data_IF_074737896100
#
_entry.id   IF_074737896100
#
_cell.length_a   1.000
_cell.length_b   1.000
_cell.length_c   1.000
_cell.angle_alpha   90.00
_cell.angle_beta   90.00
_cell.angle_gamma   90.00
#
_symmetry.space_group_name_H-M   'P 1'
#
loop_
_entity.id
_entity.type
_entity.pdbx_description
1 polymer ?
#
# COMPACT_ATOMS: atom_id res chain seq x y z
N UNK A 1 79.11 24.64 -4.82
CA UNK A 1 77.56 25.37 -3.90
C UNK A 1 76.70 25.67 -5.14
N UNK A 2 75.73 24.38 -5.43
CA UNK A 2 75.05 24.20 -6.34
C UNK A 2 73.88 24.58 -5.40
N UNK A 3 73.06 25.38 -5.85
CA UNK A 3 71.68 25.76 -4.66
C UNK A 3 70.77 24.87 -5.69
N UNK A 4 70.32 23.99 -5.00
CA UNK A 4 69.26 22.71 -5.16
C UNK A 4 67.71 23.72 -4.25
N UNK A 5 66.92 24.11 -5.64
CA UNK A 5 65.58 25.04 -5.18
C UNK A 5 64.38 23.69 -4.93
N UNK A 6 64.12 23.54 -4.06
CA UNK A 6 62.77 22.51 -3.56
C UNK A 6 61.65 23.46 -3.99
N UNK A 7 61.27 22.87 -4.96
CA UNK A 7 59.91 22.77 -5.59
C UNK A 7 58.95 21.94 -5.45
N UNK A 8 58.37 22.72 -4.13
CA UNK A 8 57.26 22.25 -3.41
C UNK A 8 55.56 22.01 -4.67
N UNK A 9 56.09 20.88 -4.68
CA UNK A 9 54.73 20.02 -5.08
C UNK A 9 53.73 20.17 -4.12
N UNK A 10 52.32 21.36 -4.53
CA UNK A 10 51.39 21.66 -3.96
C UNK A 10 50.18 20.87 -4.45
N UNK A 11 49.92 20.01 -3.77
CA UNK A 11 49.30 18.65 -4.07
C UNK A 11 47.47 19.50 -4.14
N UNK A 12 46.91 19.72 -5.72
CA UNK A 12 45.61 20.17 -5.61
C UNK A 12 44.75 19.53 -4.60
N UNK A 13 43.95 20.64 -4.16
CA UNK A 13 43.08 20.16 -2.72
C UNK A 13 41.84 19.81 -3.23
N UNK A 14 41.58 18.69 -3.41
CA UNK A 14 40.37 18.07 -4.19
C UNK A 14 39.40 18.42 -3.37
N UNK A 15 38.80 19.27 -3.27
CA UNK A 15 37.52 19.02 -2.31
C UNK A 15 36.21 18.40 -2.28
N UNK A 16 36.10 17.94 -1.91
CA UNK A 16 34.63 17.23 -2.80
C UNK A 16 33.57 17.65 -3.15
N UNK A 17 32.82 18.49 -4.14
CA UNK A 17 32.08 18.59 -4.71
C UNK A 17 30.92 18.79 -4.28
N UNK A 18 30.24 19.35 -3.03
CA UNK A 18 28.97 19.26 -3.07
C UNK A 18 28.14 18.27 -3.62
N UNK A 19 27.79 17.43 -3.12
CA UNK A 19 27.06 16.27 -4.20
C UNK A 19 25.74 17.33 -4.89
N UNK A 20 26.03 17.60 -6.74
CA UNK A 20 25.17 18.36 -6.31
C UNK A 20 23.59 17.52 -7.05
N UNK A 21 22.75 18.38 -6.69
CA UNK A 21 21.44 17.38 -6.45
C UNK A 21 21.20 16.97 -7.79
N UNK A 22 21.27 16.01 -7.99
CA UNK A 22 20.78 15.06 -9.08
C UNK A 22 19.48 16.01 -9.80
N UNK A 23 19.65 16.57 -10.66
CA UNK A 23 18.30 17.30 -11.40
C UNK A 23 17.61 16.54 -11.79
N UNK A 24 16.24 16.80 -11.22
CA UNK A 24 14.90 16.30 -11.20
C UNK A 24 14.61 16.39 -12.65
N UNK A 25 13.93 15.11 -13.33
CA UNK A 25 13.06 14.53 -14.34
C UNK A 25 12.27 15.24 -15.03
N UNK A 26 12.28 16.19 -15.67
CA UNK A 26 10.64 17.00 -16.35
C UNK A 26 9.37 15.87 -15.85
N UNK A 27 8.70 17.28 -15.75
CA UNK A 27 6.95 16.27 -15.70
C UNK A 27 6.64 15.37 -16.92
N UNK A 28 7.30 15.61 -17.75
CA UNK A 28 6.52 15.01 -19.11
C UNK A 28 7.35 13.78 -19.45
N UNK A 29 8.98 13.64 -18.83
CA UNK A 29 9.77 12.43 -19.10
C UNK A 29 9.12 11.59 -17.81
N UNK A 30 8.61 12.12 -16.63
CA UNK A 30 7.96 11.79 -15.73
C UNK A 30 6.71 10.65 -16.45
N UNK A 31 5.98 11.57 -17.02
CA UNK A 31 4.48 10.85 -17.61
C UNK A 31 4.87 9.62 -18.50
N UNK A 32 5.73 10.26 -19.10
CA UNK A 32 6.20 8.82 -20.65
C UNK A 32 6.61 7.59 -19.84
N UNK A 33 8.05 7.72 -18.95
CA UNK A 33 8.23 6.72 -18.40
C UNK A 33 6.40 5.61 -17.05
N UNK A 34 5.78 6.49 -16.80
CA UNK A 34 4.61 5.69 -16.16
C UNK A 34 3.68 5.32 -17.16
N UNK A 35 3.72 5.74 -18.61
CA UNK A 35 3.11 5.56 -19.79
C UNK A 35 3.36 4.09 -19.84
N UNK A 36 4.57 3.89 -20.24
CA UNK A 36 5.12 2.56 -20.02
C UNK A 36 4.99 1.46 -19.48
N UNK A 37 5.48 2.19 -18.11
CA UNK A 37 5.14 0.99 -17.03
C UNK A 37 3.55 0.55 -17.23
N UNK A 38 2.44 1.36 -17.25
CA UNK A 38 1.14 1.04 -17.11
C UNK A 38 0.73 -0.07 -18.48
N UNK A 39 1.25 0.40 -19.49
CA UNK A 39 1.64 -0.54 -20.52
C UNK A 39 2.08 -1.98 -20.56
N UNK A 40 2.42 -2.75 -18.92
CA UNK A 40 3.08 -3.38 -18.54
C UNK A 40 4.58 -4.09 -18.44
N UNK A 41 5.18 -2.85 -19.58
CA UNK A 41 6.68 -2.90 -19.58
C UNK A 41 7.24 -2.89 -18.24
N UNK A 42 7.27 -3.72 -17.61
CA UNK A 42 8.14 -3.70 -15.93
C UNK A 42 9.71 -4.13 -16.69
N UNK A 43 10.33 -4.66 -17.16
CA UNK A 43 11.52 -5.42 -17.51
C UNK A 43 11.75 -5.20 -19.21
N UNK A 44 12.02 -3.57 -19.52
CA UNK A 44 12.33 -3.01 -20.94
C UNK A 44 13.67 -3.62 -21.26
N UNK A 45 13.96 -4.25 -22.70
CA UNK A 45 14.93 -4.61 -23.65
C UNK A 45 15.94 -3.52 -23.45
N UNK A 46 17.06 -3.66 -24.08
CA UNK A 46 17.87 -3.09 -24.31
C UNK A 46 17.94 -1.95 -25.56
N UNK A 47 17.11 -2.27 -26.43
CA UNK A 47 16.53 -1.84 -27.74
C UNK A 47 15.23 -0.53 -27.05
N UNK A 48 14.36 -1.30 -26.15
CA UNK A 48 13.78 -0.54 -25.97
C UNK A 48 14.08 0.96 -24.66
N UNK A 49 14.94 0.43 -24.41
CA UNK A 49 15.79 1.36 -23.53
C UNK A 49 16.12 2.74 -24.11
N UNK A 50 16.98 1.79 -25.75
CA UNK A 50 17.59 3.35 -26.30
C UNK A 50 16.67 3.90 -26.71
N UNK A 51 15.80 3.51 -27.57
CA UNK A 51 14.54 4.20 -27.75
C UNK A 51 13.77 5.36 -26.62
N UNK A 52 13.66 4.69 -25.39
CA UNK A 52 13.06 5.60 -24.02
C UNK A 52 14.04 6.74 -23.92
N UNK A 53 15.12 6.26 -24.07
CA UNK A 53 15.76 7.12 -23.76
C UNK A 53 16.39 7.83 -24.40
N UNK A 54 16.37 8.09 -26.13
CA UNK A 54 16.26 8.76 -27.28
C UNK A 54 14.91 10.08 -26.92
N UNK A 55 13.68 9.58 -26.81
CA UNK A 55 12.63 10.18 -26.63
C UNK A 55 12.72 11.04 -25.05
N UNK A 56 13.05 10.74 -24.08
CA UNK A 56 13.42 11.55 -23.27
C UNK A 56 14.31 12.63 -23.14
N UNK A 57 15.44 12.53 -24.03
CA UNK A 57 16.34 13.37 -24.41
C UNK A 57 16.29 14.54 -25.24
N UNK A 58 14.61 14.15 -26.09
CA UNK A 58 14.43 15.47 -26.91
C UNK A 58 13.46 16.22 -26.29
N UNK A 59 13.27 15.75 -25.02
CA UNK A 59 12.33 16.85 -24.29
C UNK A 59 12.87 17.83 -23.55
N UNK A 60 12.72 19.31 -23.33
CA UNK A 60 13.21 20.40 -23.04
C UNK A 60 13.70 20.12 -21.46
N UNK A 61 15.24 19.91 -21.23
CA UNK A 61 15.50 19.94 -19.72
C UNK A 61 15.32 18.46 -19.49
N UNK A 62 16.09 17.15 -20.43
CA UNK A 62 16.28 16.29 -20.52
C UNK A 62 17.29 15.45 -21.07
N UNK A 63 18.32 16.54 -20.83
CA UNK A 63 19.24 16.13 -22.32
C UNK A 63 20.39 15.53 -21.97
N UNK A 64 20.28 15.45 -20.21
CA UNK A 64 21.16 15.23 -19.42
C UNK A 64 20.48 13.50 -18.88
N UNK A 65 19.60 13.33 -18.91
CA UNK A 65 19.29 11.77 -18.49
C UNK A 65 19.89 10.99 -19.27
N UNK A 66 20.16 9.94 -18.29
CA UNK A 66 21.32 8.28 -18.86
C UNK A 66 20.56 7.21 -18.57
N UNK A 67 21.13 5.93 -19.25
CA UNK A 67 20.63 4.99 -19.19
C UNK A 67 20.01 4.56 -18.08
N UNK A 68 21.62 4.75 -16.67
CA UNK A 68 21.40 4.39 -15.83
C UNK A 68 20.22 4.97 -15.11
N UNK A 69 19.54 6.50 -14.87
CA UNK A 69 18.64 6.52 -14.58
C UNK A 69 17.16 5.75 -14.31
N UNK A 70 17.24 5.54 -16.02
CA UNK A 70 15.92 4.04 -16.65
C UNK A 70 16.14 3.34 -15.41
N UNK A 71 16.88 2.71 -15.78
CA UNK A 71 17.49 1.39 -15.21
C UNK A 71 16.78 1.32 -13.13
N UNK A 72 17.46 2.69 -12.64
CA UNK A 72 16.96 3.27 -11.42
C UNK A 72 15.40 3.36 -11.35
N UNK A 73 14.94 3.74 -12.44
CA UNK A 73 13.48 4.05 -12.16
C UNK A 73 12.38 2.74 -12.30
N UNK A 74 12.83 2.18 -13.32
CA UNK A 74 12.75 0.82 -13.03
C UNK A 74 12.81 -0.26 -11.74
N UNK A 75 14.10 -0.27 -11.39
CA UNK A 75 14.42 -0.63 -10.47
C UNK A 75 13.59 -0.24 -9.21
N UNK A 76 13.45 0.75 -9.14
CA UNK A 76 12.71 1.54 -7.52
C UNK A 76 10.95 1.21 -7.88
N UNK A 77 11.21 1.03 -8.87
CA UNK A 77 9.36 0.68 -9.87
C UNK A 77 9.18 -1.00 -8.67
N UNK A 78 9.84 -1.72 -9.93
CA UNK A 78 9.82 -3.18 -9.43
C UNK A 78 9.65 -3.37 -7.70
N UNK A 79 10.75 -2.82 -7.13
CA UNK A 79 11.14 -3.00 -5.66
C UNK A 79 9.74 -1.95 -5.09
N UNK A 80 9.13 -1.10 -5.40
CA UNK A 80 7.91 -0.44 -4.66
C UNK A 80 6.85 -1.68 -4.64
N UNK A 81 6.37 -2.16 -5.97
CA UNK A 81 5.58 -3.11 -6.48
C UNK A 81 5.89 -4.55 -5.82
N UNK A 82 6.67 -5.11 -5.30
CA UNK A 82 7.35 -5.76 -4.15
C UNK A 82 7.48 -5.36 -3.27
N UNK A 83 7.78 -4.13 -2.78
CA UNK A 83 7.47 -4.01 -1.36
C UNK A 83 5.99 -3.27 -0.31
N UNK A 84 5.20 -3.15 -1.83
CA UNK A 84 3.60 -2.52 -1.76
C UNK A 84 3.16 -3.72 -1.26
N UNK A 85 3.56 -5.42 -1.56
CA UNK A 85 3.25 -6.36 -1.13
C UNK A 85 3.77 -6.84 0.26
N UNK A 86 5.05 -5.53 0.52
CA UNK A 86 6.09 -6.10 2.32
C UNK A 86 5.83 -5.02 3.05
N UNK A 87 4.85 -3.97 2.62
CA UNK A 87 4.65 -2.83 3.39
C UNK A 87 3.45 -3.04 3.93
N UNK A 88 2.08 -4.12 3.22
CA UNK A 88 1.52 -4.61 4.40
C UNK A 88 1.72 -5.64 5.30
N UNK A 89 3.39 -5.77 5.45
CA UNK A 89 3.83 -6.97 6.36
C UNK A 89 4.61 -6.24 7.36
N UNK A 90 3.47 -5.00 8.07
CA UNK A 90 3.47 -6.06 9.37
C UNK A 90 3.92 -7.17 9.55
N UNK A 91 4.85 -7.56 10.47
CA UNK A 91 5.55 -9.19 11.17
C UNK A 91 4.06 -9.48 10.84
N UNK A 92 3.23 -11.01 10.06
CA UNK A 92 2.12 -11.34 10.16
C UNK A 92 1.34 -11.10 11.66
N UNK A 93 1.01 -10.20 12.04
CA UNK A 93 0.27 -9.79 13.19
C UNK A 93 -0.95 -11.05 13.75
N UNK A 94 -1.04 -11.34 12.45
CA UNK A 94 -1.97 -12.59 12.71
C UNK A 94 -1.70 -13.74 11.88
N UNK A 95 -0.59 -14.36 12.31
CA UNK A 95 -0.04 -15.77 11.47
C UNK A 95 -1.19 -16.71 11.28
N UNK A 96 -1.95 -16.99 12.00
CA UNK A 96 -3.03 -18.06 11.61
C UNK A 96 -3.97 -17.76 11.20
N UNK A 97 -4.24 -16.42 10.49
CA UNK A 97 -5.51 -16.12 9.73
C UNK A 97 -4.84 -15.73 8.56
N UNK A 98 -5.74 -16.79 7.43
CA UNK A 98 -5.69 -16.74 6.14
C UNK A 98 -6.19 -15.69 4.99
N UNK A 99 -5.52 -15.19 4.52
CA UNK A 99 -6.05 -13.89 3.37
C UNK A 99 -7.64 -14.22 2.66
N UNK A 100 -8.18 -15.46 2.42
CA UNK A 100 -9.34 -15.67 2.17
C UNK A 100 -10.21 -15.91 3.45
N UNK A 101 -9.76 -15.80 4.89
CA UNK A 101 -10.64 -15.53 5.76
C UNK A 101 -11.03 -14.37 6.43
N UNK A 102 -10.41 -13.49 5.61
CA UNK A 102 -9.94 -11.61 6.45
C UNK A 102 -11.81 -11.41 5.79
N UNK A 103 -11.92 -11.35 4.75
CA UNK A 103 -13.50 -11.06 3.98
C UNK A 103 -14.71 -11.88 5.13
N UNK A 104 -14.42 -13.06 5.14
CA UNK A 104 -15.71 -13.40 6.36
C UNK A 104 -15.58 -13.17 7.84
N UNK A 105 -14.23 -13.21 8.05
CA UNK A 105 -13.96 -12.13 9.47
C UNK A 105 -14.85 -10.90 9.75
N UNK A 106 -14.37 -9.90 8.22
CA UNK A 106 -15.34 -8.52 7.99
C UNK A 106 -16.54 -8.77 8.31
N UNK A 107 -17.18 -9.69 7.48
CA UNK A 107 -18.66 -10.41 7.22
C UNK A 107 -19.19 -10.44 8.72
N UNK A 108 -18.86 -11.47 9.25
CA UNK A 108 -19.10 -11.20 10.89
C UNK A 108 -19.14 -10.43 12.00
N UNK A 109 -17.76 -9.68 11.65
CA UNK A 109 -17.59 -8.36 12.60
C UNK A 109 -18.53 -7.38 11.79
N UNK A 110 -19.39 -7.00 10.87
CA UNK A 110 -20.01 -6.08 10.22
C UNK A 110 -21.53 -6.69 11.01
N UNK A 111 -21.80 -7.85 10.99
CA UNK A 111 -22.69 -8.79 11.70
C UNK A 111 -23.31 -8.46 13.50
N UNK A 112 -22.25 -8.33 14.10
CA UNK A 112 -21.97 -7.99 15.65
C UNK A 112 -22.00 -6.96 16.03
N UNK A 113 -22.63 -5.86 15.54
CA UNK A 113 -22.26 -4.35 15.88
C UNK A 113 -20.68 -4.10 16.45
N UNK A 114 -19.79 -4.52 15.69
CA UNK A 114 -18.51 -4.08 16.33
C UNK A 114 -17.82 -4.26 17.51
N UNK A 115 -18.52 -4.96 18.40
CA UNK A 115 -18.11 -4.89 19.75
C UNK A 115 -18.26 -6.81 20.25
N UNK A 116 -17.93 -7.31 19.48
CA UNK A 116 -18.20 -9.05 19.73
C UNK A 116 -17.81 -9.09 21.14
N UNK A 117 -18.12 -10.21 22.00
CA UNK A 117 -17.98 -10.38 22.97
C UNK A 117 -16.87 -11.72 23.29
N UNK A 118 -15.94 -12.00 23.93
CA UNK A 118 -14.92 -12.96 23.63
C UNK A 118 -15.50 -14.81 23.58
N UNK A 119 -16.72 -14.62 23.81
CA UNK A 119 -17.36 -15.87 23.38
C UNK A 119 -17.57 -16.06 22.09
N UNK A 120 -17.99 -14.66 21.54
CA UNK A 120 -18.50 -14.95 19.86
C UNK A 120 -17.02 -14.76 19.33
N UNK A 121 -16.00 -13.87 19.80
CA UNK A 121 -14.00 -14.05 19.35
C UNK A 121 -13.72 -16.17 18.98
N UNK A 122 -13.90 -16.38 20.32
CA UNK A 122 -13.61 -17.68 20.59
C UNK A 122 -14.36 -18.75 19.51
N UNK A 123 -15.63 -18.61 18.79
CA UNK A 123 -16.29 -19.29 17.87
C UNK A 123 -16.02 -18.70 16.51
N UNK A 124 -15.02 -17.65 16.59
CA UNK A 124 -14.99 -17.71 15.15
C UNK A 124 -13.70 -17.73 14.67
N UNK A 125 -12.78 -17.50 15.65
CA UNK A 125 -11.36 -18.76 15.96
C UNK A 125 -12.03 -19.90 15.56
N UNK A 126 -12.75 -20.75 15.95
CA UNK A 126 -13.01 -22.18 16.23
C UNK A 126 -13.47 -22.51 14.47
N UNK A 127 -14.19 -21.39 13.62
CA UNK A 127 -14.69 -21.56 12.76
C UNK A 127 -13.84 -21.28 11.84
N UNK A 128 -12.71 -20.50 11.71
CA UNK A 128 -11.75 -20.18 10.72
C UNK A 128 -10.39 -20.96 11.16
N UNK A 129 -10.25 -21.61 11.98
CA UNK A 129 -9.62 -22.47 12.70
C UNK A 129 -8.01 -21.21 12.82
N UNK A 130 -8.31 -20.50 12.97
CA UNK A 130 -7.42 -19.50 13.70
C UNK A 130 -7.67 -19.43 14.94
N UNK A 131 -6.14 -18.72 15.44
CA UNK A 131 -5.85 -18.36 17.15
C UNK A 131 -6.69 -17.43 17.63
N UNK A 132 -7.25 -17.26 18.76
CA UNK A 132 -8.17 -16.81 19.15
C UNK A 132 -7.13 -15.10 19.80
N UNK A 133 -5.88 -15.19 19.76
CA UNK A 133 -4.82 -13.68 19.86
C UNK A 133 -4.71 -13.32 19.30
N UNK A 134 -5.16 -13.99 17.62
CA UNK A 134 -4.84 -13.22 16.61
C UNK A 134 -6.39 -12.26 16.00
N UNK A 135 -7.48 -13.18 16.01
CA UNK A 135 -8.42 -13.06 15.62
C UNK A 135 -9.21 -11.35 16.59
N UNK A 136 -8.74 -11.81 18.15
CA UNK A 136 -8.62 -11.03 18.82
C UNK A 136 -7.83 -8.98 18.35
N UNK A 137 -6.60 -9.59 17.77
CA UNK A 137 -5.81 -8.59 17.46
C UNK A 137 -6.56 -8.28 16.18
N UNK A 138 -7.10 -8.30 15.59
CA UNK A 138 -7.64 -8.08 13.98
C UNK A 138 -8.68 -7.39 14.71
N UNK A 139 -9.77 -7.76 15.33
CA UNK A 139 -10.88 -7.28 15.78
C UNK A 139 -10.45 -5.68 16.48
N UNK A 140 -9.28 -5.91 16.67
CA UNK A 140 -8.53 -4.63 17.86
C UNK A 140 -8.43 -3.27 16.80
N UNK A 141 -7.45 -3.41 15.67
CA UNK A 141 -6.87 -2.96 14.50
C UNK A 141 -7.58 -2.83 13.81
N UNK A 142 -9.04 -2.92 13.12
CA UNK A 142 -10.44 -3.14 12.66
C UNK A 142 -11.45 -2.28 13.07
N UNK A 143 -11.16 -1.96 14.54
CA UNK A 143 -12.43 -0.94 15.49
C UNK A 143 -11.46 0.40 15.44
N UNK A 144 -9.79 0.10 15.56
CA UNK A 144 -8.67 1.54 15.31
C UNK A 144 -9.16 1.88 14.08
N UNK A 145 -9.47 1.17 12.71
CA UNK A 145 -9.55 1.98 11.66
C UNK A 145 -10.62 2.10 11.46
N UNK A 146 -11.63 1.56 11.99
CA UNK A 146 -13.19 2.93 11.96
C UNK A 146 -13.61 3.16 12.71
N UNK A 147 -12.23 4.30 13.82
CA UNK A 147 -12.08 5.18 14.35
C UNK A 147 -12.99 4.78 15.77
N UNK A 148 -13.36 3.75 16.10
CA UNK A 148 -14.18 2.84 17.08
C UNK A 148 -12.79 2.40 18.38
N UNK A 149 -11.94 2.65 17.85
CA UNK A 149 -10.55 2.67 18.82
C UNK A 149 -12.04 3.88 20.53
N UNK A 150 -11.92 3.07 21.30
CA UNK A 150 -12.38 4.15 22.43
C UNK A 150 -11.23 5.30 23.00
N UNK A 151 -11.64 6.03 22.53
CA UNK A 151 -10.38 7.21 22.81
C UNK A 151 -10.47 7.49 24.55
N UNK A 152 -9.75 6.35 24.80
CA UNK A 152 -9.59 6.85 26.27
C UNK A 152 -9.75 8.17 26.91
N UNK A 153 -10.06 8.57 27.36
CA UNK A 153 -9.89 10.04 27.80
C UNK A 153 -8.98 10.50 27.85
N UNK A 154 -7.85 10.96 27.38
CA UNK A 154 -6.70 11.35 26.96
C UNK A 154 -6.39 11.48 28.89
N UNK A 155 -5.62 10.42 28.74
CA UNK A 155 -4.96 10.61 30.68
C UNK A 155 -4.19 11.52 30.50
N UNK A 156 -4.85 13.03 31.59
CA UNK A 156 -4.02 13.87 31.85
C UNK A 156 -2.73 13.22 32.15
N UNK A 157 -1.89 13.82 31.36
CA UNK A 157 -0.63 13.73 31.41
C UNK A 157 0.10 14.38 32.08
N UNK A 158 0.33 13.20 33.05
CA UNK A 158 1.07 13.19 34.37
C UNK A 158 2.73 13.99 33.66
N UNK A 159 2.56 15.26 33.80
CA UNK A 159 3.79 15.96 33.43
C UNK A 159 4.64 15.21 34.69
N UNK A 160 5.99 14.53 34.35
CA UNK A 160 6.76 13.95 34.98
C UNK A 160 7.53 14.70 34.42
N UNK A 161 7.26 15.52 35.78
CA UNK A 161 8.61 17.04 36.10
C UNK A 161 9.90 15.98 36.01
N UNK A 162 10.34 16.04 35.45
CA UNK A 162 12.01 16.18 35.37
C UNK A 162 12.83 16.42 36.84
N UNK A 163 12.49 15.98 38.09
CA UNK A 163 13.32 16.26 39.45
C UNK A 163 14.70 15.30 39.25
N UNK A 164 15.57 15.60 38.57
CA UNK A 164 16.65 15.34 38.65
C UNK A 164 17.37 15.64 40.26
N UNK A 165 17.45 14.73 41.39
CA UNK A 165 18.30 14.87 42.79
C UNK A 165 18.88 13.40 42.38
N UNK A 166 19.97 13.79 42.86
CA UNK A 166 21.27 12.53 43.37
C UNK A 166 20.98 12.66 44.48
N UNK A 167 20.94 11.83 45.61
CA UNK A 167 21.55 11.67 46.50
C UNK A 167 20.90 10.14 47.34
N UNK A 168 21.78 9.93 48.15
CA UNK A 168 22.52 8.28 48.30
C UNK A 168 21.88 7.10 48.83
N UNK A 169 22.23 5.94 48.82
CA UNK A 169 21.87 5.28 49.86
C UNK A 169 21.60 5.05 51.25
N UNK A 170 20.30 4.77 51.95
CA UNK A 170 20.31 4.27 53.17
C UNK A 170 19.37 3.28 53.15
N UNK A 171 19.85 1.81 53.62
CA UNK A 171 19.61 1.18 53.64
C UNK A 171 18.00 1.04 54.86
N UNK A 172 17.43 0.28 54.97
CA UNK A 172 16.63 0.43 55.99
C UNK A 172 15.38 -0.87 55.50
N UNK A 173 15.92 -1.77 56.00
CA UNK A 173 15.43 -3.27 56.80
C UNK A 173 14.04 -3.03 57.24
N UNK A 174 13.23 -3.27 56.89
CA UNK A 174 11.32 -3.04 57.86
C UNK A 174 10.75 -4.49 57.35
N UNK A 175 11.22 -5.45 57.70
CA UNK A 175 9.89 -6.83 57.51
C UNK A 175 8.61 -5.61 57.97
N UNK A 176 7.74 -6.63 57.42
CA UNK A 176 6.27 -6.98 57.65
C UNK A 176 5.67 -8.14 57.07
N UNK A 177 5.62 -8.86 57.90
CA UNK A 177 4.96 -10.15 57.71
C UNK A 177 3.82 -10.25 58.12
N UNK A 178 2.53 -10.11 57.00
CA UNK A 178 1.12 -10.79 57.25
C UNK A 178 0.53 -12.13 56.78
N UNK A 179 1.29 -12.97 56.63
CA UNK A 179 0.26 -13.94 57.31
C UNK A 179 -1.46 -13.85 56.76
N UNK A 180 -1.10 -15.66 56.04
CA UNK A 180 -2.22 -16.48 55.61
C UNK A 180 -3.79 -15.93 55.65
N UNK A 181 -4.58 -16.69 54.27
CA UNK A 181 -5.29 -17.47 54.41
C UNK A 181 -5.64 -18.54 53.56
N UNK A 182 -5.49 -19.54 53.70
CA UNK A 182 -6.13 -20.77 52.49
C UNK A 182 -7.35 -20.92 52.57
N UNK A 183 -8.10 -20.58 51.33
CA UNK A 183 -9.38 -21.43 51.22
C UNK A 183 -9.32 -22.51 50.32
N UNK A 184 -9.40 -23.97 50.95
CA UNK A 184 -9.85 -24.91 50.64
C UNK A 184 -11.58 -25.14 50.33
N UNK A 185 -11.82 -25.71 49.29
CA UNK A 185 -12.95 -26.88 48.64
C UNK A 185 -13.71 -26.34 47.49
N UNK A 186 -14.47 -27.51 46.77
CA UNK A 186 -14.48 -29.05 47.02
C UNK A 186 -14.31 -29.45 45.31
N UNK A 187 -14.33 -30.97 45.48
CA UNK A 187 -13.90 -31.96 44.62
C UNK A 187 -15.41 -32.27 44.04
N UNK A 188 -15.84 -31.76 42.68
CA UNK A 188 -16.41 -32.93 42.18
C UNK A 188 -16.02 -33.08 40.52
N UNK A 189 -15.97 -34.76 41.17
CA UNK A 189 -15.90 -35.86 39.95
C UNK A 189 -17.41 -36.07 39.41
N UNK A 190 -17.17 -36.07 38.39
CA UNK A 190 -18.52 -36.76 37.43
C UNK A 190 -17.50 -38.20 37.40
N UNK A 191 -17.76 -39.01 37.73
CA UNK A 191 -17.29 -40.78 36.84
C UNK A 191 -18.72 -40.42 35.68
N UNK A 192 -18.16 -40.05 34.19
CA UNK A 192 -19.57 -40.91 33.01
C UNK A 192 -18.16 -41.35 32.32
N UNK A 193 -17.87 -42.61 32.51
CA UNK A 193 -17.79 -43.98 31.84
C UNK A 193 -19.13 -43.98 30.63
N UNK A 194 -18.63 -44.15 29.28
CA UNK A 194 -19.43 -43.78 28.24
C UNK A 194 -18.76 -43.92 26.69
N UNK A 195 -18.73 -44.99 26.66
CA UNK A 195 -17.81 -44.78 24.60
C UNK A 195 -18.85 -44.11 23.65
N UNK A 196 -18.35 -43.72 23.34
CA UNK A 196 -19.19 -42.66 22.09
C UNK A 196 -19.13 -44.14 21.00
N UNK A 197 -20.08 -44.57 20.86
CA UNK A 197 -20.86 -44.93 19.39
C UNK A 197 -20.48 -44.23 17.98
N UNK A 198 -20.31 -45.01 17.73
CA UNK A 198 -19.84 -44.29 16.17
C UNK A 198 -21.40 -44.08 15.31
N UNK A 199 -22.16 -42.98 14.65
CA UNK A 199 -23.34 -43.17 13.61
C UNK A 199 -22.23 -43.09 12.13
N UNK A 200 -21.87 -44.50 11.73
CA UNK A 200 -21.98 -44.07 10.48
C UNK A 200 -22.01 -42.78 9.45
N UNK A 201 -20.63 -42.49 9.11
CA UNK A 201 -20.92 -41.32 7.83
C UNK A 201 -21.30 -41.98 6.52
N UNK A 202 -22.26 -41.55 6.22
CA UNK A 202 -22.58 -42.10 4.60
C UNK A 202 -21.19 -41.45 3.94
N UNK A 203 -21.19 -42.37 2.69
CA UNK A 203 -20.36 -42.40 1.68
C UNK A 203 -20.77 -41.64 0.84
N UNK A 204 -20.56 -40.36 0.42
CA UNK A 204 -21.40 -39.73 -0.45
C UNK A 204 -20.51 -40.16 -1.79
N UNK A 205 -20.15 -41.16 -2.48
CA UNK A 205 -19.89 -41.17 -3.66
C UNK A 205 -20.15 -40.55 -4.77
N UNK A 206 -19.49 -39.69 -5.00
CA UNK A 206 -19.21 -38.77 -6.21
C UNK A 206 -18.32 -39.20 -7.19
N UNK A 207 -18.91 -39.24 -8.01
CA UNK A 207 -18.06 -40.01 -9.76
C UNK A 207 -17.22 -38.63 -10.03
N UNK A 208 -15.86 -39.51 -10.23
CA UNK A 208 -14.98 -39.28 -11.21
C UNK A 208 -15.90 -38.74 -12.57
N UNK A 209 -16.20 -37.29 -13.13
CA UNK A 209 -16.22 -37.36 -14.93
C UNK A 209 -15.07 -37.08 -15.48
N UNK A 210 -14.62 -37.92 -15.58
CA UNK A 210 -13.40 -38.42 -16.96
C UNK A 210 -13.97 -37.71 -17.92
N UNK A 211 -13.70 -36.50 -18.79
CA UNK A 211 -14.25 -36.58 -20.19
C UNK A 211 -12.89 -35.92 -20.68
N UNK A 212 -12.33 -36.88 -21.54
CA UNK A 212 -11.25 -37.05 -22.55
C UNK A 212 -11.70 -36.04 -23.76
N UNK A 213 -10.74 -34.66 -23.83
CA UNK A 213 -10.15 -35.17 -25.27
C UNK A 213 -10.86 -35.31 -26.00
N UNK A 214 -10.63 -35.34 -27.64
CA UNK A 214 -10.45 -33.99 -28.32
C UNK A 214 -11.54 -33.41 -29.71
N UNK A 215 -11.00 -32.09 -30.06
CA UNK A 215 -10.36 -32.03 -31.66
C UNK A 215 -11.40 -30.41 -32.03
N UNK A 216 -10.12 -30.05 -33.11
CA UNK A 216 -10.44 -29.51 -33.74
C UNK A 216 -11.65 -29.30 -35.01
N UNK A 217 -12.24 -27.74 -34.79
CA UNK A 217 -12.84 -27.10 -35.63
C UNK A 217 -13.23 -25.78 -35.75
N UNK A 218 -12.44 -24.73 -36.23
CA UNK A 218 -13.11 -23.95 -37.74
C UNK A 218 -13.69 -22.82 -37.42
N UNK A 219 -13.13 -21.58 -37.51
CA UNK A 219 -13.42 -20.11 -38.08
C UNK A 219 -14.44 -20.37 -38.83
N UNK A 220 -14.96 -18.70 -37.68
CA UNK A 220 -16.15 -17.93 -37.86
C UNK A 220 -15.98 -17.15 -37.30
N UNK A 221 -15.77 -15.93 -38.06
CA UNK A 221 -15.77 -14.24 -37.46
C UNK A 221 -17.72 -14.01 -37.60
N UNK A 222 -18.14 -13.53 -36.45
CA UNK A 222 -19.06 -12.31 -36.64
C UNK A 222 -18.59 -10.96 -36.95
N UNK A 223 -19.07 -10.50 -38.23
CA UNK A 223 -19.06 -9.17 -38.78
C UNK A 223 -19.38 -8.16 -37.42
N UNK A 224 -19.29 -6.49 -37.29
CA UNK A 224 -19.88 -5.48 -36.95
C UNK A 224 -21.02 -5.46 -36.61
N UNK A 225 -21.56 -4.83 -35.37
CA UNK A 225 -22.84 -4.19 -35.33
C UNK A 225 -22.37 -2.72 -33.84
N UNK A 226 -22.48 -1.89 -34.56
CA UNK A 226 -22.23 -0.55 -34.02
C UNK A 226 -23.46 -0.37 -33.11
N UNK A 227 -23.75 -0.34 -31.66
CA UNK A 227 -24.49 0.32 -30.91
C UNK A 227 -24.65 1.68 -31.46
N UNK A 228 -25.78 2.66 -32.59
CA UNK A 228 -25.96 4.23 -32.56
C UNK A 228 -27.06 4.10 -31.13
N UNK A 229 -26.26 5.12 -30.04
CA UNK A 229 -27.01 5.26 -29.19
C UNK A 229 -27.50 6.68 -29.14
N UNK A 230 -28.77 7.00 -28.88
CA UNK A 230 -29.27 8.67 -29.43
C UNK A 230 -29.06 9.52 -28.22
N UNK A 231 -29.25 10.69 -28.38
CA UNK A 231 -29.26 12.00 -27.74
C UNK A 231 -29.92 11.94 -26.10
N UNK A 232 -29.65 12.13 -25.59
CA UNK A 232 -29.91 12.96 -24.25
C UNK A 232 -29.85 14.24 -24.27
N UNK A 233 -30.84 15.15 -25.05
CA UNK A 233 -31.07 16.01 -24.62
C UNK A 233 -31.45 16.72 -22.86
N UNK A 234 -30.00 17.47 -22.59
CA UNK A 234 -30.62 18.05 -21.40
C UNK A 234 -30.27 19.20 -21.69
N UNK A 235 -31.68 20.34 -21.27
CA UNK A 235 -32.34 21.52 -21.30
C UNK A 235 -31.71 22.32 -20.19
N UNK A 236 -30.77 23.50 -20.81
CA UNK A 236 -29.96 24.64 -19.74
C UNK A 236 -31.03 25.11 -19.02
N UNK A 237 -30.72 25.31 -17.37
CA UNK A 237 -31.52 25.59 -16.74
C UNK A 237 -31.39 27.21 -16.30
N UNK A 238 -32.30 28.25 -16.54
CA UNK A 238 -32.29 29.72 -16.42
C UNK A 238 -30.94 30.06 -14.88
N UNK A 239 -30.00 30.71 -15.46
CA UNK A 239 -29.49 31.63 -14.46
C UNK A 239 -30.61 32.60 -13.52
N UNK A 240 -30.80 33.23 -12.69
CA UNK A 240 -31.36 33.90 -12.04
C UNK A 240 -30.60 35.53 -11.99
N UNK A 241 -30.27 36.57 -12.65
CA UNK A 241 -30.18 37.87 -12.51
C UNK A 241 -30.29 37.98 -11.39
N UNK A 242 -28.48 38.56 -10.19
CA UNK A 242 -28.49 40.24 -9.43
C UNK A 242 -27.68 40.80 -10.10
N UNK A 243 -28.12 42.04 -10.01
CA UNK A 243 -27.32 43.49 -10.06
C UNK A 243 -25.93 44.04 -9.76
N UNK A 244 -25.54 44.65 -10.56
CA UNK A 244 -24.26 45.84 -10.79
C UNK A 244 -24.21 46.08 -8.68
N UNK A 245 -22.52 46.34 -8.91
CA UNK A 245 -21.64 46.99 -8.22
C UNK A 245 -20.67 47.28 -9.01
N UNK A 246 -20.44 48.36 -9.15
CA UNK A 246 -19.22 49.21 -9.96
C UNK A 246 -18.76 49.69 -9.41
N UNK A 247 -17.31 49.26 -9.43
CA UNK A 247 -15.55 49.97 -8.96
C UNK A 247 -14.49 49.82 -9.89
N UNK A 248 -14.50 50.02 -10.57
CA UNK A 248 -12.76 51.34 -11.31
C UNK A 248 -11.81 50.74 -10.09
N UNK A 249 -10.98 49.87 -11.24
CA UNK A 249 -9.61 49.74 -11.44
C UNK A 249 -8.54 49.20 -11.62
N UNK A 250 -7.84 48.97 -13.27
CA UNK A 250 -6.72 49.09 -13.63
C UNK A 250 -5.57 48.00 -13.02
N UNK A 251 -5.85 47.33 -13.89
CA UNK A 251 -4.00 46.73 -14.37
C UNK A 251 -4.51 45.75 -15.34
N UNK A 252 -4.36 45.95 -16.63
CA UNK A 252 -4.43 45.19 -17.71
C UNK A 252 -2.64 44.00 -17.16
N UNK A 253 -2.91 42.93 -17.56
CA UNK A 253 -1.87 42.14 -17.77
C UNK A 253 -2.53 41.04 -19.36
N UNK A 254 -1.93 41.32 -20.19
CA UNK A 254 -2.30 40.24 -20.93
C UNK A 254 -2.13 39.28 -20.82
N UNK A 255 -2.39 38.18 -20.66
CA UNK A 255 -2.38 36.92 -20.45
C UNK A 255 -1.79 36.16 -21.77
N UNK A 256 -0.93 35.41 -21.96
CA UNK A 256 -0.24 34.78 -23.48
C UNK A 256 -1.35 33.74 -23.69
N UNK A 257 -1.27 33.39 -25.17
CA UNK A 257 -2.02 32.64 -25.88
C UNK A 257 -1.66 31.66 -25.42
N UNK A 258 -2.82 30.65 -24.94
CA UNK A 258 -2.65 29.40 -24.17
C UNK A 258 -2.45 28.20 -26.23
N UNK A 259 -1.46 27.51 -25.97
CA UNK A 259 -0.54 26.95 -26.94
C UNK A 259 -2.20 25.82 -26.73
N UNK A 260 -2.70 25.39 -27.90
CA UNK A 260 -3.70 24.74 -27.94
C UNK A 260 -2.78 23.58 -28.76
N UNK A 261 -2.62 22.99 -27.03
CA UNK A 261 -2.57 21.29 -27.21
C UNK A 261 -3.29 20.75 -28.15
N UNK A 262 -3.12 21.10 -29.59
CA UNK A 262 -3.87 20.15 -30.57
C UNK A 262 -3.42 18.34 -30.02
N UNK A 263 -4.46 17.65 -29.71
CA UNK A 263 -4.77 16.28 -29.59
C UNK A 263 -3.77 15.70 -30.35
N UNK A 264 -2.35 15.18 -29.96
CA UNK A 264 -1.49 14.91 -30.74
C UNK A 264 -1.76 13.43 -29.96
N UNK A 265 -2.74 12.49 -30.98
CA UNK A 265 -2.67 11.25 -30.85
C UNK A 265 -1.66 10.48 -30.77
N UNK A 266 -0.95 10.14 -29.90
CA UNK A 266 0.48 9.28 -29.67
C UNK A 266 0.90 7.71 -30.25
N UNK A 267 -0.52 7.73 -30.69
CA UNK A 267 -0.66 6.10 -31.12
C UNK A 267 -1.20 5.63 -32.27
N UNK A 268 -0.63 5.63 -33.52
CA UNK A 268 -0.21 3.80 -33.69
C UNK A 268 1.20 3.61 -34.07
N UNK A 269 2.12 3.64 -33.47
CA UNK A 269 3.39 2.60 -33.57
C UNK A 269 4.25 1.94 -33.24
N UNK A 270 4.15 1.92 -31.59
CA UNK A 270 4.98 0.67 -31.21
C UNK A 270 4.19 -0.48 -31.20
N UNK A 271 3.10 -0.71 -31.24
CA UNK A 271 2.50 -1.47 -30.95
C UNK A 271 3.10 -3.12 -32.25
N UNK A 272 3.20 -2.21 -33.63
CA UNK A 272 3.66 -3.38 -34.79
C UNK A 272 5.14 -3.65 -33.99
N UNK A 273 5.87 -3.48 -33.13
CA UNK A 273 7.09 -3.79 -32.51
C UNK A 273 7.38 -4.87 -31.21
N UNK A 274 5.94 -4.85 -30.66
CA UNK A 274 5.57 -5.45 -29.56
C UNK A 274 5.02 -7.01 -29.65
N UNK A 275 5.03 -7.79 -31.15
CA UNK A 275 4.80 -9.07 -31.67
C UNK A 275 5.90 -9.73 -32.07
#
# INVERSE_FOLDING_TARGET
>A
MEHVQDTSFAAPDTRPASKARLRRISREGLALLKDIWNQGVTNPTVEQKKLLLEQIQSLPGCEHYEKRNLDAFFASRRSKVSSTSKSCSESPRYSTIKTEQIESLRALFEGVKHNPSEDVITVWAELLGAAVPDIKAWVADEKESLGMSQELPPTPMSMTTSSRFPSPEQEHLVSTTLLLSPLTLPTVTPAADGPPSHPSAPLLNLPLQTVNEPAAMEISLPASTLPSNSGFHRDPISSPTAPHDTRDSAAVNPKPPEPQLSSFSWAPSLKHLLE
#
